data_IF_613370438674
#
_entry.id   IF_613370438674
#
_cell.length_a   1.000
_cell.length_b   1.000
_cell.length_c   1.000
_cell.angle_alpha   90.00
_cell.angle_beta   90.00
_cell.angle_gamma   90.00
#
_symmetry.space_group_name_H-M   'P 1'
#
loop_
_entity.id
_entity.type
_entity.pdbx_description
1 polymer ?
#
# COMPACT_ATOMS: atom_id res chain seq x y z
N UNK A 1 -28.83 -50.07 80.79
CA UNK A 1 -28.54 -50.70 79.55
C UNK A 1 -28.19 -49.84 78.15
N UNK A 2 -27.50 -49.86 77.17
CA UNK A 2 -26.85 -49.91 75.76
C UNK A 2 -26.98 -48.34 75.93
N UNK A 3 -24.72 -48.34 75.68
CA UNK A 3 -23.85 -47.29 75.06
C UNK A 3 -24.08 -47.26 73.85
N UNK A 4 -24.79 -45.96 73.15
CA UNK A 4 -24.60 -45.38 71.89
C UNK A 4 -23.65 -44.59 71.81
N UNK A 5 -22.75 -45.41 70.73
CA UNK A 5 -20.68 -44.66 70.45
C UNK A 5 -21.54 -43.72 69.21
N UNK A 6 -20.93 -42.34 69.16
CA UNK A 6 -20.92 -41.09 68.28
C UNK A 6 -19.61 -41.67 67.77
N UNK A 7 -19.62 -41.74 66.14
CA UNK A 7 -18.81 -41.74 65.48
C UNK A 7 -18.10 -40.42 65.03
N UNK A 8 -17.17 -39.40 65.69
CA UNK A 8 -17.22 -38.22 64.64
C UNK A 8 -16.41 -38.46 63.33
N UNK A 9 -16.82 -38.05 62.09
CA UNK A 9 -16.37 -38.32 61.05
C UNK A 9 -15.77 -36.18 61.14
N UNK A 10 -13.99 -36.60 61.01
CA UNK A 10 -13.61 -35.13 60.41
C UNK A 10 -13.51 -34.67 59.28
N UNK A 11 -14.01 -34.13 58.72
CA UNK A 11 -13.73 -33.52 57.13
C UNK A 11 -12.88 -32.68 56.97
N UNK A 12 -11.74 -33.54 56.16
CA UNK A 12 -10.33 -32.44 55.87
C UNK A 12 -10.84 -31.92 55.27
N UNK A 13 -10.86 -30.14 54.87
CA UNK A 13 -11.09 -29.45 54.07
C UNK A 13 -9.85 -29.46 53.31
N UNK A 14 -9.03 -29.97 52.04
CA UNK A 14 -8.05 -29.26 51.89
C UNK A 14 -8.32 -27.94 50.46
N UNK A 15 -7.72 -27.28 51.47
CA UNK A 15 -7.83 -25.77 50.75
C UNK A 15 -6.85 -25.62 49.80
N UNK A 16 -7.05 -25.89 48.49
CA UNK A 16 -6.49 -26.18 47.40
C UNK A 16 -5.90 -23.95 47.41
N UNK A 17 -4.60 -23.91 47.99
CA UNK A 17 -3.97 -22.63 47.76
C UNK A 17 -3.23 -22.27 46.29
N UNK A 18 -4.41 -22.03 45.32
CA UNK A 18 -3.90 -21.37 44.45
C UNK A 18 -3.11 -20.15 44.57
N UNK A 19 -2.21 -20.45 43.78
CA UNK A 19 -1.57 -18.66 44.19
C UNK A 19 -2.43 -17.13 43.34
N UNK A 20 -2.32 -16.75 44.05
CA UNK A 20 -3.21 -15.64 43.30
C UNK A 20 -1.58 -15.26 43.00
N UNK A 21 -1.36 -15.15 41.60
CA UNK A 21 -0.69 -14.49 40.76
C UNK A 21 -0.80 -12.77 40.88
N UNK A 22 -0.25 -12.62 41.62
CA UNK A 22 -0.26 -11.05 41.81
C UNK A 22 0.15 -10.48 40.24
N UNK A 23 -1.36 -9.74 39.32
CA UNK A 23 -0.82 -9.07 38.52
C UNK A 23 -0.25 -7.65 38.38
N UNK A 24 0.51 -8.17 38.37
CA UNK A 24 2.26 -7.05 37.91
C UNK A 24 1.43 -5.95 36.88
N UNK A 25 1.84 -4.75 37.20
CA UNK A 25 1.44 -3.73 36.06
C UNK A 25 2.29 -3.89 34.77
N UNK A 26 0.99 -4.49 33.96
CA UNK A 26 1.72 -4.80 32.66
C UNK A 26 2.66 -3.36 32.09
N UNK A 27 3.50 -3.92 30.95
CA UNK A 27 4.01 -2.79 30.55
C UNK A 27 3.38 -2.46 29.01
N UNK A 28 3.21 -1.03 28.90
CA UNK A 28 2.34 -1.00 27.94
C UNK A 28 3.13 -0.10 26.78
N UNK A 29 2.39 -0.69 25.48
CA UNK A 29 3.47 -0.49 23.86
C UNK A 29 1.92 0.62 23.61
N UNK A 30 2.72 1.15 22.87
CA UNK A 30 1.74 2.24 22.10
C UNK A 30 1.92 1.58 20.45
N UNK A 31 0.99 1.35 19.70
CA UNK A 31 0.80 1.11 18.43
C UNK A 31 -0.19 1.63 17.29
N UNK A 32 0.47 2.25 16.43
CA UNK A 32 -0.16 3.19 15.70
C UNK A 32 -0.23 2.70 13.68
N UNK A 33 -1.55 2.69 13.33
CA UNK A 33 -1.57 2.09 12.29
C UNK A 33 -2.31 3.28 11.42
N UNK A 34 -2.29 3.63 10.30
CA UNK A 34 -3.68 4.12 9.42
C UNK A 34 -4.01 3.27 8.33
N UNK A 35 -4.12 2.10 8.73
CA UNK A 35 -5.02 1.51 7.54
C UNK A 35 -6.03 0.64 8.35
N UNK A 36 -7.62 1.23 8.18
CA UNK A 36 -9.04 1.22 9.08
C UNK A 36 -9.19 -0.30 8.41
N UNK A 37 -8.90 -0.35 7.48
CA UNK A 37 -9.20 -1.61 6.76
C UNK A 37 -9.18 -3.32 7.26
N UNK A 38 -7.77 -3.31 7.96
CA UNK A 38 -7.20 -4.43 8.71
C UNK A 38 -6.99 -3.72 10.22
N UNK A 39 -7.68 -2.79 11.25
CA UNK A 39 -7.95 -2.46 12.28
C UNK A 39 -8.32 -4.72 12.79
N UNK A 40 -9.33 -4.92 12.74
CA UNK A 40 -9.54 -6.35 12.89
C UNK A 40 -8.03 -7.17 13.37
N UNK A 41 -7.77 -7.23 11.96
CA UNK A 41 -6.23 -8.41 11.93
C UNK A 41 -5.33 -8.09 12.79
N UNK A 42 -5.03 -6.44 12.95
CA UNK A 42 -4.20 -5.88 14.05
C UNK A 42 -4.25 -5.89 15.27
N UNK A 43 -5.91 -6.41 15.81
CA UNK A 43 -6.59 -6.40 16.92
C UNK A 43 -5.62 -8.28 16.93
N UNK A 44 -5.92 -9.06 15.85
CA UNK A 44 -5.60 -10.38 16.16
C UNK A 44 -4.40 -10.63 16.47
N UNK A 45 -3.80 -10.35 15.70
CA UNK A 45 -2.38 -9.92 15.55
C UNK A 45 -1.83 -9.84 17.46
N UNK A 46 -2.14 -8.61 17.81
CA UNK A 46 -2.22 -7.55 19.15
C UNK A 46 -2.63 -8.94 20.19
N UNK A 47 -3.59 -9.67 19.95
CA UNK A 47 -4.08 -10.62 20.95
C UNK A 47 -3.28 -12.01 20.94
N UNK A 48 -2.33 -12.01 20.04
CA UNK A 48 -1.63 -13.75 19.82
C UNK A 48 -0.63 -13.10 20.31
N UNK A 49 -0.03 -11.61 20.26
CA UNK A 49 1.14 -11.19 20.73
C UNK A 49 1.46 -10.89 22.68
N UNK A 50 -0.09 -10.45 23.20
CA UNK A 50 -0.26 -10.54 24.46
C UNK A 50 -0.66 -11.84 25.17
N UNK A 51 -1.16 -12.97 24.21
CA UNK A 51 -1.03 -14.40 24.57
C UNK A 51 0.27 -15.01 25.32
N UNK A 52 1.36 -14.90 23.90
CA UNK A 52 2.83 -15.03 24.07
C UNK A 52 3.73 -14.15 25.09
N UNK A 53 2.90 -13.22 25.55
CA UNK A 53 3.99 -11.86 26.18
C UNK A 53 2.77 -11.51 27.44
N UNK A 54 2.41 -12.46 28.13
CA UNK A 54 1.15 -12.31 29.41
C UNK A 54 1.33 -10.65 30.37
N UNK A 55 2.62 -10.43 30.36
CA UNK A 55 3.18 -8.79 31.49
C UNK A 55 3.44 -8.05 30.13
N UNK A 56 2.72 -8.15 28.67
CA UNK A 56 2.55 -6.99 27.68
C UNK A 56 0.98 -6.39 27.55
N UNK A 57 0.71 -5.37 27.43
CA UNK A 57 -0.33 -4.69 26.89
C UNK A 57 0.09 -4.06 25.26
N UNK A 58 -0.73 -4.38 24.62
CA UNK A 58 -0.89 -3.34 23.15
C UNK A 58 -2.25 -2.70 22.90
N UNK A 59 -1.51 -1.21 23.16
CA UNK A 59 -2.43 0.16 22.46
C UNK A 59 -2.61 0.22 21.34
N UNK A 60 -3.51 -0.14 20.13
CA UNK A 60 -4.04 0.07 18.86
C UNK A 60 -4.80 1.45 18.99
N UNK A 61 -3.97 2.35 18.02
CA UNK A 61 -4.80 3.36 17.42
C UNK A 61 -5.00 3.56 15.88
N UNK A 62 -5.63 3.15 15.44
CA UNK A 62 -6.24 3.13 14.09
C UNK A 62 -6.34 4.23 13.50
N UNK A 63 -5.97 5.38 12.37
CA UNK A 63 -6.67 6.44 12.11
C UNK A 63 -6.69 5.96 10.23
N UNK A 64 -7.30 6.86 9.60
CA UNK A 64 -7.40 7.19 8.43
C UNK A 64 -5.96 7.47 7.72
N UNK A 65 -5.73 7.56 6.63
CA UNK A 65 -4.36 7.60 6.17
C UNK A 65 -4.10 9.34 6.09
N UNK A 66 -5.15 10.12 5.93
CA UNK A 66 -4.27 11.70 6.01
C UNK A 66 -4.56 12.31 7.70
N UNK A 67 -5.52 11.65 8.29
CA UNK A 67 -5.68 11.78 9.43
C UNK A 67 -4.51 11.29 10.61
N UNK A 68 -3.65 10.38 10.30
CA UNK A 68 -2.77 9.31 10.58
C UNK A 68 -1.41 10.42 10.68
N UNK A 69 -1.08 10.56 8.95
CA UNK A 69 -0.40 11.88 9.07
C UNK A 69 0.14 13.31 9.67
N UNK A 70 -0.78 13.84 9.33
CA UNK A 70 -1.28 14.80 9.88
C UNK A 70 -1.41 15.16 12.36
N UNK A 71 -1.30 13.62 12.99
CA UNK A 71 -1.07 13.86 14.17
C UNK A 71 -0.02 12.77 14.22
N UNK A 72 0.86 12.12 13.53
CA UNK A 72 1.94 11.47 13.96
C UNK A 72 3.15 12.52 13.49
N UNK A 73 2.78 13.21 12.51
CA UNK A 73 4.04 14.62 12.23
C UNK A 73 3.51 15.39 13.84
N UNK A 74 2.41 15.91 14.36
CA UNK A 74 2.76 16.43 15.08
C UNK A 74 3.03 15.66 16.40
N UNK A 75 2.88 14.61 16.96
CA UNK A 75 3.43 13.64 18.08
C UNK A 75 4.97 13.46 17.56
N UNK A 76 5.70 13.97 16.17
CA UNK A 76 7.07 13.30 16.25
C UNK A 76 7.66 14.74 16.97
N UNK A 77 6.82 16.03 16.53
CA UNK A 77 7.30 17.26 16.54
C UNK A 77 7.69 17.34 18.28
N UNK A 78 6.71 16.78 18.40
CA UNK A 78 6.44 16.96 20.52
C UNK A 78 7.70 15.69 21.02
N UNK A 79 7.83 15.22 20.31
CA UNK A 79 9.23 14.13 21.28
C UNK A 79 8.28 12.73 21.59
N UNK A 80 7.28 12.72 21.48
CA UNK A 80 5.76 11.90 21.36
C UNK A 80 5.29 10.52 20.41
N UNK A 81 6.43 10.65 19.96
CA UNK A 81 5.83 9.08 18.94
C UNK A 81 5.36 7.90 19.47
N UNK A 82 4.33 7.42 19.32
CA UNK A 82 4.11 5.97 19.55
C UNK A 82 5.16 5.08 19.70
N UNK A 83 5.19 4.23 20.22
CA UNK A 83 6.74 3.35 20.18
C UNK A 83 7.07 2.13 19.20
N UNK A 84 5.80 2.37 18.76
CA UNK A 84 5.74 1.46 17.09
C UNK A 84 4.75 1.57 16.28
N UNK A 85 4.91 2.18 15.33
CA UNK A 85 4.41 2.82 13.87
C UNK A 85 4.31 2.41 12.70
N UNK A 86 3.44 2.27 11.74
CA UNK A 86 3.14 2.26 10.51
C UNK A 86 3.98 3.53 9.56
N UNK A 87 4.95 3.07 9.08
CA UNK A 87 5.79 4.21 8.20
C UNK A 87 5.92 3.68 6.88
N UNK A 88 5.30 4.84 5.63
CA UNK A 88 5.05 4.69 4.76
C UNK A 88 6.37 4.80 4.20
N UNK A 89 6.65 3.85 2.53
CA UNK A 89 8.04 4.02 1.92
C UNK A 89 8.51 5.67 1.46
N UNK A 90 7.51 6.35 1.46
CA UNK A 90 7.51 7.95 0.68
C UNK A 90 7.95 8.46 1.76
N UNK A 91 7.90 8.68 3.10
CA UNK A 91 8.14 9.28 4.27
C UNK A 91 9.35 8.92 4.88
N UNK A 92 9.74 7.55 4.69
CA UNK A 92 10.78 6.96 5.52
C UNK A 92 12.24 7.63 5.27
N UNK A 93 12.55 7.95 4.20
CA UNK A 93 13.72 9.15 4.20
C UNK A 93 13.56 10.01 4.77
N UNK A 94 12.50 11.03 4.79
CA UNK A 94 12.34 12.37 5.30
C UNK A 94 12.85 12.15 6.70
N UNK A 95 12.03 11.10 7.80
CA UNK A 95 11.82 10.43 9.21
C UNK A 95 13.44 9.88 9.45
N UNK A 96 13.90 9.12 8.35
CA UNK A 96 15.43 9.01 9.03
C UNK A 96 16.49 9.92 9.30
N UNK A 97 16.37 11.04 8.28
CA UNK A 97 17.16 12.72 8.42
C UNK A 97 17.27 12.81 9.49
N UNK A 98 16.18 13.19 9.75
CA UNK A 98 15.50 13.72 11.24
C UNK A 98 15.30 13.11 12.54
N UNK A 99 16.41 11.76 12.31
CA UNK A 99 16.20 11.06 13.57
C UNK A 99 15.26 10.47 14.28
N UNK A 100 13.84 10.68 13.44
CA UNK A 100 12.42 10.35 13.79
C UNK A 100 12.07 9.01 14.23
N UNK A 101 13.26 7.48 13.48
CA UNK A 101 13.03 6.07 13.66
C UNK A 101 14.45 5.98 14.41
N UNK A 102 14.08 4.41 15.17
CA UNK A 102 15.01 4.45 15.67
C UNK A 102 16.27 3.16 14.17
N UNK A 103 17.22 2.82 14.75
CA UNK A 103 18.37 2.17 13.85
C UNK A 103 17.49 0.41 14.33
N UNK A 104 17.05 -0.05 13.71
CA UNK A 104 16.65 -1.73 13.87
C UNK A 104 18.35 -2.29 13.00
N UNK A 105 19.47 -2.14 12.83
CA UNK A 105 20.51 -2.99 12.43
C UNK A 105 20.87 -3.97 13.02
N UNK A 106 21.51 -3.29 14.61
CA UNK A 106 21.46 -4.12 15.44
C UNK A 106 20.68 -5.22 16.23
N UNK A 107 19.35 -4.67 15.74
CA UNK A 107 18.52 -5.99 16.18
C UNK A 107 18.37 -6.94 15.36
N UNK A 108 17.84 -6.56 13.72
CA UNK A 108 17.92 -7.36 12.75
C UNK A 108 19.08 -8.30 12.96
N UNK A 109 20.43 -7.87 12.88
CA UNK A 109 21.91 -8.55 12.89
C UNK A 109 21.88 -9.51 14.00
N UNK A 110 20.76 -9.55 15.05
CA UNK A 110 20.67 -10.13 16.58
C UNK A 110 19.87 -11.36 16.49
N UNK A 111 18.61 -11.62 15.88
CA UNK A 111 17.62 -12.16 16.29
C UNK A 111 16.76 -12.15 14.89
N UNK A 112 16.91 -11.92 13.51
CA UNK A 112 16.07 -11.82 12.03
C UNK A 112 16.24 -13.11 11.52
N UNK A 113 15.81 -13.84 11.44
CA UNK A 113 15.62 -14.58 9.99
C UNK A 113 15.35 -14.21 8.65
N UNK A 114 16.40 -13.16 8.56
CA UNK A 114 16.73 -12.91 7.62
C UNK A 114 16.76 -13.56 5.70
N UNK A 115 16.44 -15.05 5.79
CA UNK A 115 15.70 -15.75 4.93
C UNK A 115 14.79 -16.14 4.58
N UNK A 116 13.75 -15.78 5.72
CA UNK A 116 12.24 -15.46 5.79
C UNK A 116 11.74 -14.56 5.13
N UNK A 117 12.35 -13.24 4.80
CA UNK A 117 11.97 -11.98 3.90
C UNK A 117 12.47 -12.43 2.30
N UNK A 118 11.72 -11.33 1.55
CA UNK A 118 12.23 -10.96 0.37
C UNK A 118 13.46 -9.96 0.53
N UNK A 119 15.08 -10.94 -0.11
CA UNK A 119 16.56 -9.77 0.68
C UNK A 119 15.99 -7.66 -0.03
N UNK A 120 15.71 -8.03 -1.55
CA UNK A 120 15.33 -6.91 -2.21
C UNK A 120 14.37 -5.64 -0.93
N UNK A 121 13.03 -6.35 -0.44
CA UNK A 121 12.75 -5.64 0.14
C UNK A 121 13.09 -5.46 1.53
N UNK A 122 13.19 -5.91 2.37
CA UNK A 122 14.17 -6.23 3.44
C UNK A 122 15.61 -4.69 3.49
N UNK A 123 15.90 -5.00 2.38
CA UNK A 123 17.30 -3.85 2.49
C UNK A 123 16.53 -2.42 1.69
N UNK A 124 15.16 -2.94 1.03
CA UNK A 124 14.67 -1.06 0.87
C UNK A 124 14.51 -0.31 2.16
N UNK A 125 14.69 -0.60 3.22
CA UNK A 125 14.47 -0.28 4.42
C UNK A 125 15.97 0.07 4.83
N UNK A 126 16.81 -0.13 4.65
CA UNK A 126 18.54 0.29 4.90
C UNK A 126 18.76 1.55 4.04
N UNK A 127 19.43 1.95 4.92
CA UNK A 127 20.38 3.57 4.07
C UNK A 127 19.61 4.35 3.47
N UNK A 128 18.11 4.42 3.58
CA UNK A 128 17.27 5.35 2.73
C UNK A 128 17.60 6.53 3.18
N UNK A 129 18.72 7.07 3.93
CA UNK A 129 19.22 8.47 4.10
C UNK A 129 21.04 8.45 4.21
N UNK A 130 21.08 7.59 3.08
CA UNK A 130 22.36 7.36 3.15
C UNK A 130 23.36 6.98 4.34
N UNK A 131 22.65 6.43 5.17
CA UNK A 131 23.29 6.35 6.99
C UNK A 131 23.83 5.14 7.20
N UNK A 132 23.46 3.77 5.96
CA UNK A 132 23.58 2.41 6.26
C UNK A 132 22.72 1.53 7.27
N UNK A 133 21.97 2.40 7.79
CA UNK A 133 20.97 1.71 9.01
C UNK A 133 19.91 1.42 8.14
N UNK A 134 19.03 0.10 8.81
CA UNK A 134 17.98 -0.12 8.55
C UNK A 134 16.86 0.55 9.88
N UNK A 135 16.14 1.59 9.04
CA UNK A 135 15.50 2.71 9.56
C UNK A 135 14.07 2.33 9.56
N UNK A 136 13.65 0.98 9.15
CA UNK A 136 11.98 0.01 9.06
C UNK A 136 12.64 -1.25 8.71
N UNK A 137 11.24 -1.80 9.60
CA UNK A 137 10.94 -3.46 8.75
C UNK A 137 9.68 -3.37 7.68
N UNK A 138 9.82 -4.10 6.32
CA UNK A 138 8.67 -4.14 5.94
C UNK A 138 7.81 -5.45 6.52
N UNK A 139 6.50 -5.07 6.36
CA UNK A 139 5.74 -5.89 7.08
C UNK A 139 4.68 -6.51 5.72
N UNK A 140 4.44 -5.59 4.58
CA UNK A 140 3.19 -5.44 3.45
C UNK A 140 4.24 -5.05 2.12
N UNK A 141 4.31 -5.32 1.31
CA UNK A 141 4.50 -4.95 -0.25
C UNK A 141 3.24 -4.69 -0.99
N UNK A 142 3.17 -3.64 -1.37
CA UNK A 142 2.24 -3.52 -2.80
C UNK A 142 2.23 -2.98 -4.24
N UNK A 143 1.86 -3.90 -5.02
CA UNK A 143 2.04 -3.20 -6.43
C UNK A 143 0.78 -2.62 -7.05
N UNK A 144 1.05 -2.11 -8.15
CA UNK A 144 0.15 -1.60 -9.40
C UNK A 144 0.04 -2.66 -10.46
N UNK A 145 -1.86 -3.03 -10.48
CA UNK A 145 -1.98 -3.97 -11.21
C UNK A 145 -3.26 -3.46 -12.18
N UNK A 146 -3.11 -3.87 -13.75
CA UNK A 146 -4.71 -3.90 -14.25
C UNK A 146 -5.66 -4.76 -13.65
N UNK A 147 -7.02 -4.09 -13.45
CA UNK A 147 -8.02 -5.07 -13.01
C UNK A 147 -9.07 -4.65 -13.94
N UNK A 148 -9.25 -5.62 -14.79
CA UNK A 148 -10.28 -5.72 -15.54
C UNK A 148 -11.60 -6.33 -15.57
N UNK A 149 -12.76 -6.03 -16.10
CA UNK A 149 -13.78 -6.88 -16.17
C UNK A 149 -14.38 -7.80 -16.74
N UNK A 150 -14.25 -9.01 -16.60
CA UNK A 150 -14.37 -10.68 -17.64
C UNK A 150 -15.90 -9.95 -18.33
N UNK A 151 -16.46 -9.71 -17.92
CA UNK A 151 -18.43 -9.59 -18.38
C UNK A 151 -18.04 -8.67 -19.78
N UNK A 152 -17.30 -7.70 -19.67
CA UNK A 152 -17.52 -6.91 -20.44
C UNK A 152 -16.58 -6.86 -21.27
N UNK A 153 -15.39 -7.33 -21.19
CA UNK A 153 -14.57 -8.42 -22.19
C UNK A 153 -15.14 -9.48 -23.13
N UNK A 154 -16.06 -9.95 -22.27
CA UNK A 154 -16.92 -11.60 -23.23
C UNK A 154 -17.65 -11.20 -24.21
N UNK A 155 -18.72 -9.70 -23.27
CA UNK A 155 -19.57 -9.23 -24.29
C UNK A 155 -18.76 -8.66 -25.44
N UNK A 156 -17.75 -7.94 -25.56
CA UNK A 156 -17.53 -7.15 -26.44
C UNK A 156 -16.80 -7.75 -27.12
N UNK A 157 -16.48 -9.53 -27.23
CA UNK A 157 -15.52 -10.26 -27.82
C UNK A 157 -13.94 -10.38 -28.19
N UNK A 158 -13.16 -9.19 -26.71
CA UNK A 158 -11.73 -9.27 -26.58
C UNK A 158 -11.46 -9.84 -25.60
N UNK A 159 -10.15 -10.17 -26.37
CA UNK A 159 -9.55 -10.92 -25.58
C UNK A 159 -8.48 -10.32 -24.14
N UNK A 160 -8.73 -11.42 -23.47
CA UNK A 160 -8.15 -11.03 -21.64
C UNK A 160 -7.11 -10.28 -21.72
N UNK A 161 -6.36 -9.19 -21.09
CA UNK A 161 -4.94 -8.96 -20.85
C UNK A 161 -4.23 -10.40 -20.13
N UNK A 162 -3.02 -9.60 -21.05
CA UNK A 162 -1.62 -10.80 -20.60
C UNK A 162 -0.81 -10.53 -20.98
N UNK A 163 0.59 -10.65 -20.44
CA UNK A 163 1.74 -10.20 -20.43
C UNK A 163 2.56 -9.71 -21.02
N UNK A 164 2.03 -9.98 -22.61
CA UNK A 164 2.33 -9.51 -23.99
C UNK A 164 1.53 -8.20 -24.03
N UNK A 165 0.72 -8.28 -23.64
CA UNK A 165 0.32 -6.76 -24.08
C UNK A 165 0.84 -5.36 -23.89
N UNK A 166 0.50 -4.80 -25.02
CA UNK A 166 1.34 -3.31 -25.58
C UNK A 166 0.47 -2.20 -25.41
N UNK A 167 0.76 -0.71 -25.04
CA UNK A 167 -0.04 0.33 -25.39
C UNK A 167 -1.33 0.44 -26.11
N UNK A 168 -0.52 -0.35 -27.23
CA UNK A 168 -1.53 -0.51 -28.63
C UNK A 168 -2.07 -1.38 -28.50
N UNK A 169 -2.45 -2.73 -28.00
CA UNK A 169 -2.89 -3.63 -27.64
C UNK A 169 -4.21 -2.82 -26.70
N UNK A 170 -3.82 -2.21 -25.28
CA UNK A 170 -4.46 -2.05 -24.84
C UNK A 170 -5.66 -0.76 -24.99
N UNK A 171 -4.93 0.35 -25.97
CA UNK A 171 -6.05 1.32 -26.65
C UNK A 171 -7.02 0.62 -27.63
N UNK A 172 -6.55 -0.41 -27.88
CA UNK A 172 -7.41 -1.20 -29.22
C UNK A 172 -8.34 -1.48 -28.63
N UNK A 173 -8.49 -2.19 -26.97
CA UNK A 173 -9.25 -3.33 -26.11
C UNK A 173 -10.21 -2.16 -26.06
N UNK A 174 -9.46 -0.85 -25.31
CA UNK A 174 -10.32 -0.09 -24.38
C UNK A 174 -11.12 0.42 -25.27
N UNK A 175 -10.70 0.85 -26.88
CA UNK A 175 -11.92 1.45 -27.72
C UNK A 175 -13.01 0.32 -27.75
N UNK A 176 -13.07 -1.02 -28.28
CA UNK A 176 -13.76 -1.97 -28.19
C UNK A 176 -15.19 -1.72 -27.13
N UNK A 177 -14.48 -1.67 -25.74
CA UNK A 177 -14.78 -1.54 -24.48
C UNK A 177 -15.87 -0.85 -24.58
N UNK A 178 -15.96 0.70 -25.04
CA UNK A 178 -16.49 1.98 -25.04
C UNK A 178 -17.45 1.86 -25.59
N UNK A 179 -18.74 1.86 -24.82
CA UNK A 179 -20.01 1.55 -25.74
C UNK A 179 -19.97 3.49 -25.54
N UNK A 180 -20.62 3.79 -26.97
CA UNK A 180 -21.36 5.38 -27.07
C UNK A 180 -22.81 4.78 -27.38
N UNK A 181 -23.74 5.53 -26.76
CA UNK A 181 -25.48 5.29 -27.35
C UNK A 181 -26.11 6.56 -27.63
N UNK A 182 -26.60 6.99 -28.40
CA UNK A 182 -27.37 8.45 -28.49
C UNK A 182 -26.19 10.05 -28.07
N UNK A 183 -24.99 9.49 -28.46
CA UNK A 183 -24.00 10.79 -28.34
C UNK A 183 -23.53 10.89 -26.82
N UNK A 184 -24.31 9.66 -25.74
CA UNK A 184 -23.32 9.66 -24.51
C UNK A 184 -23.11 8.64 -24.86
N UNK A 185 -21.82 8.49 -23.81
CA UNK A 185 -20.89 6.99 -23.24
C UNK A 185 -21.73 6.50 -22.00
N UNK A 186 -22.16 5.50 -22.54
CA UNK A 186 -22.64 4.08 -21.51
C UNK A 186 -22.33 3.15 -20.74
N UNK A 187 -20.68 3.31 -21.23
CA UNK A 187 -19.63 2.59 -20.39
C UNK A 187 -18.11 2.85 -20.84
N UNK A 188 -17.08 2.85 -20.00
CA UNK A 188 -15.95 3.17 -20.56
C UNK A 188 -14.81 1.94 -20.63
N UNK A 189 -14.34 1.82 -21.90
CA UNK A 189 -12.85 1.06 -21.70
C UNK A 189 -12.12 1.17 -20.67
N UNK A 190 -11.68 2.49 -19.95
CA UNK A 190 -10.83 2.78 -19.18
C UNK A 190 -11.32 4.09 -18.45
N UNK A 191 -10.55 3.56 -16.76
CA UNK A 191 -10.85 5.11 -16.00
C UNK A 191 -9.09 5.51 -15.26
N UNK A 192 -9.36 6.56 -15.67
CA UNK A 192 -7.95 6.79 -14.37
C UNK A 192 -8.43 8.52 -14.20
N UNK A 193 -7.46 8.81 -12.63
CA UNK A 193 -7.26 10.18 -12.80
C UNK A 193 -6.04 11.08 -12.77
N UNK A 194 -5.74 11.59 -12.00
CA UNK A 194 -4.53 12.31 -11.70
C UNK A 194 -4.26 11.47 -10.04
N UNK A 195 -3.69 10.54 -10.62
CA UNK A 195 -3.35 9.75 -9.18
C UNK A 195 -1.81 9.27 -9.48
N UNK A 196 -0.94 8.68 -8.35
CA UNK A 196 0.04 8.55 -8.57
C UNK A 196 0.48 6.91 -8.74
N UNK A 197 0.11 6.10 -8.63
CA UNK A 197 -0.78 4.88 -8.85
C UNK A 197 -1.07 4.68 -10.36
N UNK A 198 -2.21 5.58 -10.48
CA UNK A 198 -2.04 5.61 -11.88
C UNK A 198 -1.31 6.38 -13.02
N UNK A 199 -0.62 7.10 -12.45
CA UNK A 199 0.35 7.97 -13.38
C UNK A 199 1.66 7.45 -13.36
N UNK A 200 1.73 6.80 -12.36
CA UNK A 200 3.31 6.69 -12.42
C UNK A 200 3.53 5.66 -12.94
N UNK A 201 2.55 4.29 -12.71
CA UNK A 201 2.56 3.46 -12.72
C UNK A 201 2.82 3.14 -14.25
N UNK A 202 2.07 3.90 -15.27
CA UNK A 202 2.47 4.01 -16.86
C UNK A 202 3.86 4.39 -17.02
N UNK A 203 4.35 5.95 -16.38
CA UNK A 203 6.07 6.01 -16.25
C UNK A 203 6.93 5.03 -16.34
N UNK A 204 6.87 4.51 -15.53
CA UNK A 204 7.60 3.03 -15.41
C UNK A 204 7.57 1.70 -16.17
N UNK A 205 6.17 1.87 -16.45
CA UNK A 205 6.04 0.43 -17.84
C UNK A 205 6.52 0.79 -19.00
N UNK A 206 6.62 1.92 -19.08
CA UNK A 206 7.55 2.73 -20.15
C UNK A 206 8.93 3.01 -20.16
N UNK A 207 9.52 2.50 -18.96
CA UNK A 207 10.89 2.92 -18.78
C UNK A 207 11.02 4.21 -18.11
N UNK A 208 10.54 5.06 -18.31
CA UNK A 208 10.41 6.66 -17.46
C UNK A 208 10.71 6.88 -16.74
N UNK A 209 11.39 8.05 -16.16
CA UNK A 209 11.60 9.05 -14.89
C UNK A 209 11.36 10.36 -14.59
N UNK A 210 10.23 10.31 -13.39
CA UNK A 210 9.96 11.56 -13.54
C UNK A 210 10.90 12.81 -12.51
N UNK A 211 11.90 12.10 -12.05
CA UNK A 211 13.11 13.10 -11.12
C UNK A 211 14.54 12.43 -11.50
N UNK A 212 15.36 13.40 -11.81
CA UNK A 212 16.56 13.20 -12.02
C UNK A 212 17.34 13.00 -10.67
N UNK A 213 17.62 11.38 -10.61
CA UNK A 213 18.48 11.31 -9.11
C UNK A 213 19.74 12.06 -9.01
N UNK A 214 20.91 12.88 -10.04
CA UNK A 214 21.66 13.41 -9.57
C UNK A 214 21.65 14.63 -8.95
N UNK A 215 20.39 15.28 -9.20
CA UNK A 215 19.99 17.09 -9.37
C UNK A 215 18.67 16.79 -8.18
N UNK A 216 18.33 15.77 -7.59
CA UNK A 216 16.66 15.50 -7.12
C UNK A 216 15.58 16.64 -7.36
N UNK A 217 15.79 17.05 -8.88
CA UNK A 217 15.27 18.03 -9.46
C UNK A 217 13.97 16.89 -10.44
N UNK A 218 13.03 17.46 -10.77
CA UNK A 218 11.81 17.05 -11.28
C UNK A 218 11.98 17.65 -12.81
N UNK A 219 12.44 16.38 -13.70
CA UNK A 219 12.88 16.85 -14.79
C UNK A 219 12.81 15.17 -15.54
N UNK A 220 11.46 15.51 -15.67
CA UNK A 220 10.49 14.04 -16.31
C UNK A 220 11.66 13.59 -17.93
N UNK A 221 11.89 12.46 -18.04
CA UNK A 221 12.04 12.23 -19.46
C UNK A 221 11.21 12.09 -20.36
N UNK A 222 11.86 11.71 -21.92
CA UNK A 222 10.78 11.55 -22.87
C UNK A 222 10.09 10.30 -22.69
N UNK A 223 10.44 9.33 -22.25
CA UNK A 223 9.87 8.13 -22.02
C UNK A 223 8.72 8.69 -20.57
N UNK A 224 8.73 9.35 -19.55
CA UNK A 224 7.57 9.72 -18.69
C UNK A 224 6.47 10.98 -19.61
N UNK A 225 7.25 11.57 -20.52
CA UNK A 225 6.49 12.41 -21.22
C UNK A 225 5.36 11.62 -21.90
N UNK A 226 5.77 10.64 -22.73
CA UNK A 226 5.50 9.97 -23.86
C UNK A 226 3.92 9.24 -23.00
N UNK A 227 4.34 8.57 -21.78
CA UNK A 227 3.54 7.99 -20.63
C UNK A 227 2.47 9.09 -20.48
N UNK A 228 2.88 10.01 -19.60
CA UNK A 228 1.60 11.14 -19.40
C UNK A 228 0.64 11.41 -21.05
N UNK A 229 1.84 11.68 -22.15
CA UNK A 229 0.90 11.75 -22.93
C UNK A 229 -0.35 10.87 -23.39
N UNK A 230 0.22 9.73 -23.56
CA UNK A 230 -0.65 8.63 -23.94
C UNK A 230 -2.05 8.38 -22.88
N UNK A 231 -1.49 8.75 -21.40
CA UNK A 231 -2.64 8.57 -20.87
C UNK A 231 -3.67 9.83 -20.63
N UNK A 232 -3.11 10.80 -21.29
CA UNK A 232 -4.26 12.00 -21.38
C UNK A 232 -4.71 11.90 -22.61
N UNK A 233 -4.41 11.56 -23.80
CA UNK A 233 -4.88 11.53 -25.46
C UNK A 233 -5.92 10.16 -24.84
N UNK A 234 -5.97 9.24 -23.81
CA UNK A 234 -7.25 7.87 -23.90
C UNK A 234 -8.39 8.80 -23.50
N UNK A 235 -8.19 10.36 -22.84
CA UNK A 235 -9.03 11.14 -22.60
C UNK A 235 -9.64 12.22 -23.11
N UNK A 236 -8.40 12.69 -23.68
CA UNK A 236 -8.82 13.78 -24.97
C UNK A 236 -9.02 13.62 -26.56
N UNK A 237 -8.38 12.56 -26.70
CA UNK A 237 -8.46 11.75 -28.52
C UNK A 237 -9.43 10.97 -28.67
N UNK A 238 -8.75 9.98 -27.87
CA UNK A 238 -9.39 9.19 -27.37
C UNK A 238 -10.84 8.72 -27.19
N UNK A 239 -11.20 9.33 -26.13
CA UNK A 239 -12.32 9.48 -25.28
C UNK A 239 -12.59 8.10 -25.16
N UNK A 240 -11.98 7.29 -24.47
CA UNK A 240 -12.15 5.68 -24.07
C UNK A 240 -11.68 6.24 -22.30
N UNK A 241 -11.90 7.29 -21.99
CA UNK A 241 -11.81 7.33 -20.59
C UNK A 241 -12.55 8.54 -20.19
N UNK A 242 -13.68 8.97 -19.04
CA UNK A 242 -14.23 9.94 -18.67
C UNK A 242 -12.88 11.00 -18.87
N UNK A 243 -13.74 12.68 -18.52
CA UNK A 243 -12.69 13.19 -17.42
C UNK A 243 -13.22 13.05 -16.00
N UNK A 244 -12.02 13.53 -15.54
CA UNK A 244 -12.42 13.69 -14.17
C UNK A 244 -13.62 14.03 -13.28
N UNK A 245 -13.92 15.33 -13.68
CA UNK A 245 -15.14 15.50 -13.28
C UNK A 245 -16.83 15.35 -13.92
N UNK A 246 -16.15 14.17 -15.02
CA UNK A 246 -17.68 13.81 -15.49
C UNK A 246 -17.63 12.33 -14.49
N UNK A 247 -16.73 11.76 -13.45
CA UNK A 247 -17.18 11.12 -12.61
C UNK A 247 -17.45 11.21 -11.30
N UNK A 248 -17.36 12.60 -10.86
CA UNK A 248 -17.71 13.26 -9.51
C UNK A 248 -18.46 12.91 -8.55
N UNK A 249 -19.61 12.15 -9.41
CA UNK A 249 -20.51 11.69 -8.22
C UNK A 249 -20.22 10.18 -7.79
N UNK A 250 -18.60 9.20 -8.15
CA UNK A 250 -18.07 8.42 -8.17
C UNK A 250 -16.83 8.65 -6.79
N UNK A 251 -17.02 7.75 -5.92
CA UNK A 251 -15.84 7.54 -4.98
C UNK A 251 -14.41 6.95 -5.93
N UNK A 252 -13.61 7.41 -6.50
CA UNK A 252 -12.56 7.02 -7.43
C UNK A 252 -12.54 5.17 -7.57
N UNK A 253 -12.20 4.39 -6.08
CA UNK A 253 -12.12 3.90 -5.97
C UNK A 253 -13.76 2.19 -6.42
N UNK A 254 -14.78 3.05 -6.70
CA UNK A 254 -15.91 2.08 -6.68
C UNK A 254 -16.29 2.42 -8.48
N UNK A 255 -15.47 3.12 -9.27
CA UNK A 255 -15.96 3.02 -10.65
C UNK A 255 -15.75 1.92 -11.11
N UNK A 256 -14.85 1.15 -10.86
CA UNK A 256 -14.88 -0.35 -11.63
C UNK A 256 -15.63 -1.29 -11.05
N UNK A 257 -15.13 -1.63 -9.59
CA UNK A 257 -16.32 -2.55 -9.17
C UNK A 257 -17.89 -2.32 -9.44
N UNK A 258 -17.95 -1.02 -9.97
CA UNK A 258 -20.01 -0.97 -10.16
C UNK A 258 -19.90 -0.86 -11.30
N UNK A 259 -18.83 -1.39 -12.36
CA UNK A 259 -18.97 -1.43 -13.31
C UNK A 259 -18.93 -0.05 -14.59
N UNK A 260 -18.25 0.98 -14.13
CA UNK A 260 -18.99 1.99 -14.78
C UNK A 260 -17.46 2.17 -16.18
N UNK A 261 -16.58 1.17 -15.62
CA UNK A 261 -15.38 1.35 -16.61
C UNK A 261 -14.89 0.12 -16.49
N UNK A 262 -14.49 -0.29 -17.92
CA UNK A 262 -13.96 -2.09 -17.86
C UNK A 262 -12.59 -2.25 -17.56
N UNK A 263 -12.02 -1.34 -17.77
CA UNK A 263 -10.37 -1.42 -17.12
C UNK A 263 -10.24 -0.05 -16.11
N UNK A 264 -8.93 -0.91 -15.02
CA UNK A 264 -8.80 0.66 -14.16
C UNK A 264 -7.23 -0.09 -13.72
N UNK A 265 -6.36 0.84 -13.18
CA UNK A 265 -5.30 0.50 -13.70
C UNK A 265 -4.67 1.49 -11.67
N UNK A 266 -4.68 0.90 -10.44
CA UNK A 266 -4.28 1.32 -9.18
C UNK A 266 -3.29 -0.14 -8.57
N UNK A 267 -3.31 0.25 -7.58
CA UNK A 267 -2.83 -0.73 -6.42
C UNK A 267 -3.20 -2.19 -6.12
N UNK A 268 -2.83 -3.21 -5.83
CA UNK A 268 -3.24 -4.34 -5.15
C UNK A 268 -4.11 -4.60 -4.17
N UNK A 269 -4.17 -3.83 -3.22
CA UNK A 269 -4.89 -3.17 -2.14
C UNK A 269 -6.36 -2.94 -2.38
N UNK A 270 -6.21 -2.98 -3.52
CA UNK A 270 -8.02 -2.73 -3.71
C UNK A 270 -9.16 -3.90 -4.21
N UNK A 271 -8.07 -4.81 -3.77
CA UNK A 271 -9.12 -6.35 -3.93
C UNK A 271 -9.69 -6.58 -3.11
N UNK A 272 -9.88 -6.30 -1.70
CA UNK A 272 -10.75 -6.34 -0.79
C UNK A 272 -12.07 -5.25 -1.24
N UNK A 273 -11.63 -3.87 -1.51
CA UNK A 273 -12.98 -3.10 -2.11
C UNK A 273 -13.49 -3.59 -3.25
N UNK A 274 -12.61 -4.62 -4.52
CA UNK A 274 -13.46 -4.67 -5.54
C UNK A 274 -14.20 -6.20 -5.37
N UNK A 275 -13.90 -6.46 -4.04
CA UNK A 275 -14.49 -8.22 -3.72
C UNK A 275 -15.57 -7.82 -3.11
N UNK A 276 -16.14 -6.31 -2.27
CA UNK A 276 -17.01 -6.21 -1.51
C UNK A 276 -17.95 -5.26 -2.11
N UNK A 277 -17.65 -4.45 -2.99
CA UNK A 277 -18.45 -3.92 -3.98
C UNK A 277 -19.12 -4.79 -5.21
N UNK A 278 -18.51 -5.66 -5.99
CA UNK A 278 -18.67 -6.11 -6.99
C UNK A 278 -19.82 -7.32 -6.59
N UNK A 279 -18.89 -7.58 -5.82
CA UNK A 279 -19.68 -9.65 -5.38
C UNK A 279 -19.85 -10.43 -6.29
N UNK A 280 -21.08 -11.10 -6.33
CA UNK A 280 -21.38 -12.00 -7.77
C UNK A 280 -21.55 -11.09 -8.55
N UNK A 281 -21.92 -10.13 -8.75
CA UNK A 281 -22.56 -9.50 -9.79
C UNK A 281 -21.20 -8.69 -11.00
N UNK A 282 -20.42 -8.91 -11.07
CA UNK A 282 -19.19 -8.59 -12.33
C UNK A 282 -17.83 -9.69 -11.70
N UNK A 283 -17.71 -10.96 -12.82
CA UNK A 283 -16.17 -11.48 -13.09
C UNK A 283 -15.21 -10.56 -13.50
N UNK A 284 -14.29 -10.58 -12.45
CA UNK A 284 -13.04 -9.88 -12.74
C UNK A 284 -12.20 -10.42 -12.31
N UNK A 285 -10.56 -9.93 -13.27
CA UNK A 285 -9.27 -10.03 -12.29
C UNK A 285 -8.43 -9.13 -12.86
N UNK A 286 -7.07 -9.61 -12.47
CA UNK A 286 -5.78 -8.64 -12.25
C UNK A 286 -5.33 -9.18 -13.41
N UNK A 287 -4.00 -8.25 -13.96
CA UNK A 287 -2.92 -8.70 -15.12
C UNK A 287 -1.69 -7.74 -15.39
N UNK A 288 -0.69 -7.87 -15.54
CA UNK A 288 0.21 -7.04 -15.42
C UNK A 288 -0.10 -5.70 -16.71
N UNK A 289 0.51 -4.60 -16.05
CA UNK A 289 0.22 -3.47 -16.87
C UNK A 289 0.65 -3.48 -18.51
N UNK A 290 0.08 -3.41 -19.35
CA UNK A 290 0.22 -3.08 -20.72
C UNK A 290 1.86 -2.47 -20.76
N UNK A 291 2.91 -2.91 -22.06
CA UNK A 291 4.28 -2.43 -22.05
C UNK A 291 4.11 -0.97 -22.56
N UNK A 292 5.04 0.09 -22.22
CA UNK A 292 5.06 0.87 -22.92
C UNK A 292 6.42 0.79 -24.32
N UNK A 293 6.15 1.56 -25.35
CA UNK A 293 7.00 1.15 -26.44
C UNK A 293 8.23 1.05 -26.04
N UNK A 294 8.85 1.85 -24.86
CA UNK A 294 10.38 1.69 -24.35
C UNK A 294 10.34 0.52 -22.88
N UNK A 295 9.46 -0.04 -23.11
CA UNK A 295 9.00 -0.57 -21.16
C UNK A 295 9.71 -2.26 -21.73
N UNK A 296 10.58 -2.74 -20.74
CA UNK A 296 11.21 -4.20 -20.77
C UNK A 296 10.42 -4.77 -20.12
N UNK A 297 9.47 -4.54 -19.18
CA UNK A 297 8.77 -5.77 -18.38
C UNK A 297 9.29 -5.89 -17.00
N UNK A 298 10.64 -5.71 -16.72
CA UNK A 298 11.43 -5.86 -15.89
C UNK A 298 11.08 -5.50 -14.71
N UNK A 299 9.96 -4.23 -14.19
CA UNK A 299 10.09 -3.52 -13.13
C UNK A 299 8.83 -3.17 -13.20
N UNK A 300 8.37 -2.80 -11.81
CA UNK A 300 7.04 -2.71 -11.33
C UNK A 300 7.01 -1.41 -10.77
N UNK A 301 6.06 -0.80 -10.29
CA UNK A 301 5.64 0.38 -10.03
C UNK A 301 4.85 -0.37 -8.13
N UNK A 302 5.59 -0.24 -7.01
CA UNK A 302 5.27 -0.70 -6.43
C UNK A 302 6.31 0.00 -5.05
N UNK A 303 5.80 -0.85 -3.70
CA UNK A 303 6.58 0.11 -2.60
C UNK A 303 6.20 -1.23 -1.27
N UNK A 304 7.50 -1.24 -0.30
CA UNK A 304 7.07 -1.82 0.83
C UNK A 304 6.22 -0.75 1.61
N UNK A 305 5.28 -1.55 2.73
CA UNK A 305 4.99 -0.65 3.67
C UNK A 305 5.85 -1.42 4.68
N UNK A 306 6.30 -0.11 6.31
CA UNK A 306 6.79 -0.59 7.00
C UNK A 306 6.11 -0.53 8.28
N UNK A 307 6.76 -1.43 9.12
CA UNK A 307 7.31 -0.60 10.53
C UNK A 307 7.95 -0.42 11.11
N UNK A 308 8.10 0.83 11.75
CA UNK A 308 8.74 1.35 12.67
C UNK A 308 9.15 1.87 14.06
N UNK A 309 9.96 1.63 14.79
CA UNK A 309 10.16 1.87 16.08
C UNK A 309 10.60 3.26 16.73
N UNK A 310 10.12 4.05 17.79
CA UNK A 310 10.01 5.41 17.73
C UNK A 310 11.80 5.46 18.59
N UNK A 311 13.09 6.37 18.46
CA UNK A 311 13.61 6.57 19.01
C UNK A 311 13.62 6.81 20.69
N UNK A 312 12.97 7.58 20.76
CA UNK A 312 12.94 7.74 22.16
C UNK A 312 12.16 6.53 23.00
N UNK A 313 11.39 5.63 22.43
CA UNK A 313 10.71 4.37 23.25
C UNK A 313 11.47 3.94 24.51
N UNK A 314 10.74 3.78 25.86
CA UNK A 314 12.05 3.29 27.12
C UNK A 314 11.88 1.78 26.51
N UNK A 315 11.09 0.97 26.02
CA UNK A 315 10.58 -0.35 25.64
C UNK A 315 11.48 -0.79 24.67
N UNK A 316 12.29 -0.20 23.76
CA UNK A 316 13.18 -0.51 22.82
C UNK A 316 13.41 -2.30 22.65
N UNK A 317 13.52 -2.70 23.46
CA UNK A 317 13.87 -4.40 23.00
C UNK A 317 12.26 -5.18 22.99
N UNK A 318 11.10 -4.58 23.54
CA UNK A 318 9.69 -5.09 23.67
C UNK A 318 9.17 -4.78 22.41
N UNK A 319 9.27 -3.28 21.87
CA UNK A 319 8.72 -2.77 20.76
C UNK A 319 9.74 -3.52 19.47
N UNK A 320 10.73 -3.69 19.44
CA UNK A 320 11.52 -4.74 18.48
C UNK A 320 10.89 -5.84 18.34
N UNK A 321 10.39 -7.02 19.54
CA UNK A 321 9.94 -7.58 19.54
C UNK A 321 8.66 -8.03 19.04
N UNK A 322 7.51 -6.78 19.16
CA UNK A 322 6.46 -6.93 18.93
C UNK A 322 6.47 -6.30 17.26
N UNK A 323 7.63 -4.86 16.87
CA UNK A 323 7.77 -5.17 15.21
C UNK A 323 7.74 -6.19 14.14
N UNK A 324 9.29 -6.98 14.97
CA UNK A 324 9.45 -8.36 14.62
C UNK A 324 8.08 -9.41 14.38
N UNK A 325 7.25 -9.45 15.36
CA UNK A 325 6.32 -10.09 15.50
C UNK A 325 5.04 -9.86 14.29
N UNK A 326 4.58 -8.42 14.11
CA UNK A 326 3.97 -7.57 13.13
C UNK A 326 4.33 -8.01 11.87
N UNK A 327 5.84 -8.04 11.41
CA UNK A 327 6.07 -8.14 10.23
C UNK A 327 6.63 -9.52 9.29
N UNK A 328 6.59 -10.74 10.53
CA UNK A 328 6.55 -12.00 10.63
C UNK A 328 5.25 -12.74 10.73
N UNK A 329 6.07 -14.18 11.86
CA UNK A 329 5.35 -14.79 12.54
C UNK A 329 3.83 -14.27 12.68
N UNK A 330 3.23 -13.24 13.40
CA UNK A 330 2.13 -12.65 14.07
C UNK A 330 1.36 -12.40 12.98
N UNK A 331 1.84 -12.11 11.24
CA UNK A 331 0.86 -12.04 10.56
C UNK A 331 0.28 -12.95 10.43
N UNK A 332 -1.11 -13.33 10.50
CA UNK A 332 -2.20 -13.91 9.58
C UNK A 332 -2.32 -13.85 8.54
N UNK A 333 -2.92 -14.81 7.16
CA UNK A 333 -3.55 -14.99 6.30
C UNK A 333 -4.34 -13.40 5.77
N UNK A 334 -5.25 -13.26 7.15
CA UNK A 334 -6.36 -12.97 6.97
C UNK A 334 -6.08 -11.09 6.95
N UNK A 335 -5.25 -11.21 6.86
CA UNK A 335 -4.03 -9.45 6.75
C UNK A 335 -3.81 -9.08 5.46
N UNK A 336 -3.39 -10.29 4.46
CA UNK A 336 -2.93 -10.10 3.35
C UNK A 336 -4.23 -10.62 2.04
N UNK A 337 -5.41 -11.22 3.18
CA UNK A 337 -6.48 -10.74 1.97
C UNK A 337 -6.70 -9.98 1.52
N UNK A 338 -6.98 -8.65 1.89
CA UNK A 338 -7.30 -7.34 1.48
C UNK A 338 -6.20 -7.03 0.12
N UNK A 339 -5.13 -7.56 -0.37
CA UNK A 339 -4.54 -7.63 -1.72
C UNK A 339 -3.33 -6.75 -1.52
N UNK A 340 -2.56 -7.00 0.18
CA UNK A 340 -1.19 -6.61 0.58
C UNK A 340 -0.40 -7.78 -0.02
N UNK A 341 1.16 -7.27 -0.14
CA UNK A 341 1.38 -8.63 -0.49
C UNK A 341 2.52 -9.50 1.07
N UNK A 342 2.27 -10.00 1.12
CA UNK A 342 3.29 -10.26 2.46
C UNK A 342 4.48 -10.44 2.13
N UNK A 343 6.12 -9.32 3.06
CA UNK A 343 6.85 -9.42 2.88
C UNK A 343 7.78 -10.99 3.87
N UNK A 344 7.00 -11.47 4.56
CA UNK A 344 7.46 -12.65 5.20
C UNK A 344 6.89 -14.06 3.99
N UNK A 345 7.59 -14.48 3.51
CA UNK A 345 7.77 -16.02 2.65
C UNK A 345 7.23 -16.86 2.79
N UNK A 346 6.99 -17.52 4.20
CA UNK A 346 6.31 -18.57 4.84
C UNK A 346 4.55 -18.45 4.38
N UNK A 347 4.40 -17.05 4.22
CA UNK A 347 2.84 -17.04 4.30
C UNK A 347 2.68 -16.68 3.00
N UNK A 348 3.42 -15.97 1.90
CA UNK A 348 3.30 -15.66 0.98
C UNK A 348 3.43 -16.78 -0.54
N UNK A 349 4.01 -17.64 0.06
CA UNK A 349 4.92 -18.84 -0.60
C UNK A 349 3.98 -19.88 -0.60
N UNK A 350 2.66 -19.47 0.83
CA UNK A 350 1.91 -20.74 0.87
C UNK A 350 1.15 -21.04 0.11
N UNK A 351 0.50 -22.05 0.09
CA UNK A 351 -0.67 -22.43 -0.98
C UNK A 351 -2.17 -21.48 -0.76
N UNK A 352 -2.68 -21.22 0.29
CA UNK A 352 -3.78 -20.48 1.02
C UNK A 352 -3.55 -18.89 0.63
N UNK A 353 -2.41 -18.31 0.19
CA UNK A 353 -2.47 -16.82 -0.21
C UNK A 353 -2.99 -16.53 -1.18
N UNK A 354 -3.25 -17.92 -2.28
CA UNK A 354 -3.76 -18.13 -3.52
C UNK A 354 -4.85 -17.70 -4.04
N UNK A 355 -5.66 -18.36 -2.59
CA UNK A 355 -7.21 -18.06 -2.24
C UNK A 355 -7.86 -18.62 -3.66
N UNK A 356 -7.18 -19.67 -3.52
CA UNK A 356 -8.12 -20.46 -5.11
C UNK A 356 -9.86 -20.50 -5.03
N UNK A 357 -10.47 -20.42 -6.29
CA UNK A 357 -11.72 -19.87 -6.21
C UNK A 357 -12.54 -18.57 -6.05
N UNK A 358 -11.50 -17.72 -5.33
CA UNK A 358 -11.92 -16.25 -5.35
C UNK A 358 -11.77 -15.33 -6.14
N UNK A 359 -12.28 -14.25 -6.42
CA UNK A 359 -11.75 -13.16 -7.48
C UNK A 359 -10.68 -12.35 -6.86
N UNK A 360 -9.58 -11.77 -7.34
CA UNK A 360 -8.96 -12.30 -8.55
C UNK A 360 -8.39 -13.79 -8.56
N UNK A 361 -8.61 -14.38 -9.78
CA UNK A 361 -8.21 -15.86 -10.08
C UNK A 361 -7.19 -16.00 -9.97
N UNK A 362 -6.13 -14.34 -10.87
CA UNK A 362 -4.66 -14.56 -11.43
C UNK A 362 -4.15 -14.07 -10.17
N UNK A 363 -4.48 -14.07 -8.58
CA UNK A 363 -3.94 -13.49 -7.22
C UNK A 363 -2.39 -13.76 -7.49
N UNK A 364 -1.55 -15.41 -8.17
CA UNK A 364 -0.37 -15.67 -8.51
C UNK A 364 0.43 -14.70 -9.01
N UNK A 365 -0.14 -13.57 -10.37
CA UNK A 365 0.50 -12.56 -10.33
C UNK A 365 1.20 -11.55 -9.53
N UNK A 366 0.87 -11.37 -8.05
CA UNK A 366 1.94 -10.09 -7.10
C UNK A 366 2.76 -10.94 -6.36
N UNK A 367 2.71 -12.56 -6.47
CA UNK A 367 4.40 -13.24 -6.35
C UNK A 367 5.06 -12.79 -7.33
N UNK A 368 4.48 -13.15 -8.05
CA UNK A 368 5.79 -12.91 -9.95
C UNK A 368 6.17 -10.99 -9.61
N UNK A 369 5.46 -10.51 -9.04
CA UNK A 369 5.48 -8.73 -9.46
C UNK A 369 6.50 -8.45 -8.23
N UNK A 370 6.23 -9.48 -6.87
CA UNK A 370 7.09 -9.53 -5.63
C UNK A 370 8.59 -9.64 -5.91
N UNK A 371 9.08 -10.48 -7.14
CA UNK A 371 9.84 -10.82 -7.72
C UNK A 371 10.60 -10.06 -8.33
N UNK A 372 10.00 -8.81 -9.53
CA UNK A 372 10.28 -7.92 -9.88
C UNK A 372 11.19 -6.57 -9.52
N UNK A 373 12.26 -5.79 -10.26
CA UNK A 373 12.85 -4.59 -9.80
C UNK A 373 11.69 -3.71 -9.45
N UNK A 374 11.76 -2.76 -7.93
CA UNK A 374 10.82 -2.35 -7.70
C UNK A 374 10.93 -0.58 -8.21
N UNK A 375 9.78 -0.13 -8.65
CA UNK A 375 10.47 1.76 -9.09
C UNK A 375 9.44 2.38 -8.52
N UNK A 376 9.90 3.81 -7.78
CA UNK A 376 9.22 4.76 -7.40
C UNK A 376 9.91 6.07 -7.79
N UNK A 377 9.07 7.34 -7.81
CA UNK A 377 9.63 8.66 -7.70
C UNK A 377 10.13 9.37 -5.89
N UNK A 378 9.90 8.32 -5.28
CA UNK A 378 10.34 8.70 -3.85
C UNK A 378 11.55 9.52 -3.83
N UNK A 379 11.41 10.97 -2.90
CA UNK A 379 11.98 12.03 -2.88
C UNK A 379 11.91 12.84 -1.72
N UNK A 380 12.38 13.55 -1.00
CA UNK A 380 11.89 14.43 -0.09
C UNK A 380 10.84 15.14 -0.39
N UNK A 381 9.52 15.68 0.65
CA UNK A 381 8.82 16.39 -0.06
C UNK A 381 7.97 15.77 -1.07
N UNK A 382 8.10 14.26 -1.35
CA UNK A 382 7.00 13.49 -2.30
C UNK A 382 5.64 13.53 -2.36
N UNK A 383 5.41 13.69 -0.98
CA UNK A 383 3.55 13.80 -0.86
C UNK A 383 3.17 15.13 -1.41
N UNK A 384 4.35 16.14 -1.40
CA UNK A 384 3.88 17.14 -1.70
C UNK A 384 3.65 17.33 -3.59
N UNK A 385 4.62 17.21 -3.82
CA UNK A 385 5.10 17.71 -4.79
C UNK A 385 4.13 16.82 -5.93
N UNK A 386 3.11 15.91 -5.10
CA UNK A 386 2.56 14.95 -6.23
C UNK A 386 1.24 15.75 -6.03
N UNK A 387 0.93 16.47 -4.64
CA UNK A 387 -0.23 16.68 -4.92
C UNK A 387 -1.33 16.62 -3.78
N UNK A 388 -0.60 16.06 -2.56
CA UNK A 388 -1.51 15.55 -1.45
C UNK A 388 -1.39 16.60 -0.52
N UNK A 389 -2.62 16.59 0.26
CA UNK A 389 -3.10 17.36 1.43
C UNK A 389 -3.01 19.45 0.80
N UNK A 390 -2.35 20.51 1.25
CA UNK A 390 -3.14 21.65 0.71
C UNK A 390 -2.31 21.88 -0.57
N UNK A 391 -1.58 21.03 -1.10
CA UNK A 391 -0.78 21.61 -3.01
C UNK A 391 -1.13 20.55 -3.62
N UNK A 392 -2.55 20.45 -3.53
CA UNK A 392 -3.46 19.15 -4.22
C UNK A 392 -3.85 19.83 -5.88
N UNK A 393 -3.85 21.23 -6.21
CA UNK A 393 -4.12 21.91 -7.27
C UNK A 393 -2.61 21.89 -7.90
N UNK A 394 -1.65 22.32 -7.32
CA UNK A 394 -0.29 22.40 -7.99
C UNK A 394 0.76 21.17 -8.31
N UNK A 395 0.47 20.28 -7.41
CA UNK A 395 0.92 19.08 -7.30
C UNK A 395 1.01 18.31 -9.19
N UNK A 396 1.81 17.07 -9.26
CA UNK A 396 1.52 16.20 -10.46
C UNK A 396 0.22 16.02 -11.05
N UNK A 397 -0.10 15.53 -9.40
CA UNK A 397 -2.03 14.75 -9.59
C UNK A 397 -2.76 15.57 -10.18
N UNK A 398 -2.58 17.14 -9.37
CA UNK A 398 -4.06 17.91 -9.73
C UNK A 398 -3.57 18.67 -11.33
N UNK A 399 -2.37 18.65 -11.76
CA UNK A 399 -2.23 19.33 -12.66
C UNK A 399 -2.44 18.27 -14.09
N UNK A 400 -2.66 16.87 -13.89
CA UNK A 400 -2.97 16.02 -15.16
C UNK A 400 -4.41 15.85 -14.72
N UNK A 401 -5.19 16.18 -13.96
CA UNK A 401 -6.52 16.46 -13.95
C UNK A 401 -6.68 17.54 -14.20
N UNK A 402 -5.97 18.57 -14.48
CA UNK A 402 -6.77 19.65 -14.88
C UNK A 402 -6.59 19.80 -16.52
N UNK A 403 -5.33 18.81 -16.96
CA UNK A 403 -5.51 18.24 -18.28
C UNK A 403 -6.71 17.59 -18.63
N UNK A 404 -6.73 16.64 -18.35
CA UNK A 404 -7.96 15.59 -18.78
C UNK A 404 -9.24 16.09 -18.51
N UNK A 405 -9.60 17.40 -17.63
CA UNK A 405 -10.72 18.14 -17.51
C UNK A 405 -10.95 19.05 -18.52
N UNK A 406 -9.80 19.32 -19.53
CA UNK A 406 -9.97 20.28 -20.66
C UNK A 406 -9.52 21.74 -20.43
N UNK A 407 -9.19 22.06 -18.89
CA UNK A 407 -8.64 23.68 -18.35
C UNK A 407 -7.26 24.05 -18.56
N UNK A 408 -6.38 23.07 -18.90
CA UNK A 408 -5.10 23.35 -19.26
C UNK A 408 -4.68 22.59 -20.64
N UNK A 409 -4.14 22.98 -21.39
CA UNK A 409 -3.33 22.14 -22.59
C UNK A 409 -1.97 21.10 -22.07
N UNK A 410 -1.76 20.09 -22.49
CA UNK A 410 -0.56 19.53 -21.90
C UNK A 410 0.66 19.72 -22.14
N UNK A 411 0.86 20.76 -22.87
CA UNK A 411 2.29 21.24 -22.86
C UNK A 411 2.60 22.21 -21.71
N UNK A 412 0.92 23.20 -21.36
CA UNK A 412 0.98 24.68 -20.41
C UNK A 412 1.12 23.24 -19.15
N UNK A 413 0.36 22.57 -18.48
CA UNK A 413 0.60 21.76 -17.51
C UNK A 413 2.15 21.25 -17.33
N UNK A 414 2.87 20.30 -18.49
CA UNK A 414 3.96 20.32 -17.95
C UNK A 414 4.76 21.51 -17.79
N UNK A 415 4.72 22.52 -18.20
CA UNK A 415 5.31 23.71 -17.90
C UNK A 415 5.20 24.06 -16.35
N UNK A 416 3.91 23.74 -16.24
CA UNK A 416 3.33 24.18 -14.69
C UNK A 416 3.94 23.05 -13.71
N UNK A 417 4.04 21.74 -14.00
CA UNK A 417 4.43 20.71 -13.69
C UNK A 417 6.05 21.31 -13.06
N UNK A 418 6.72 21.49 -14.21
CA UNK A 418 8.47 21.68 -14.10
C UNK A 418 8.60 22.98 -12.72
N UNK A 419 7.49 23.81 -13.14
CA UNK A 419 7.83 25.38 -12.41
C UNK A 419 7.46 25.16 -10.78
N UNK A 420 6.08 24.38 -10.65
CA UNK A 420 6.13 23.89 -9.21
C UNK A 420 6.42 23.01 -8.43
N UNK A 421 6.76 21.49 -9.17
CA UNK A 421 7.17 20.48 -8.03
C UNK A 421 9.09 21.23 -7.96
N UNK A 422 9.61 21.19 -8.92
CA UNK A 422 10.84 22.07 -8.60
C UNK A 422 10.93 23.38 -7.12
N UNK A 423 9.94 23.91 -7.40
CA UNK A 423 9.91 25.08 -6.43
C UNK A 423 9.66 24.83 -5.17
N UNK A 424 8.84 23.10 -5.22
CA UNK A 424 8.81 22.43 -4.33
C UNK A 424 9.98 21.66 -3.80
N UNK A 425 10.92 21.00 -4.25
CA UNK A 425 11.36 20.42 -4.41
C UNK A 425 12.84 21.08 -3.86
N UNK A 426 13.56 22.18 -3.89
CA UNK A 426 14.34 22.91 -3.74
C UNK A 426 14.23 23.22 -2.14
N UNK A 427 13.45 23.17 -1.40
CA UNK A 427 13.07 23.84 -0.19
C UNK A 427 13.94 22.58 0.60
N UNK A 428 13.51 21.08 0.31
CA UNK A 428 14.31 19.76 0.64
C UNK A 428 15.62 19.99 0.68
N UNK A 429 15.97 19.89 -1.09
CA UNK A 429 17.36 19.57 -1.45
C UNK A 429 18.15 21.22 -1.36
N UNK A 430 18.29 21.91 -0.27
CA UNK A 430 19.26 23.11 -0.02
C UNK A 430 20.37 22.52 -0.33
#
# INVERSE_FOLDING_TARGET
>A
MRQLRALGIAALILAAIFPLQSQGKKTVLQYWSWDSSVKKQNEDIIAKFEAQNPGVKVELTTLETTEYWVKIRLLANQGKLPDVFNMSSGYLEEWARAGLVRDLGPSIDRDLDKKSFYMSVLDAGKDIAGTGKYCALPYALVTTVLYYNKDMFDKAGVAYPSASWTWEDFRKAAKKLTIVKDGKTQQYGFWFFGRYSNVESWVFANNGRLIDPATNSYKPDANAIEAMRFLTDLVLADKVAPAKKEMSAFRYQDVFPQGAAAMWVDGSWFIDNNRKIAGDKIRWDIAELPRGPKGDGKSVYGWPDYVSISPNTPNADLAWKFAKFVAGEGVSLDMYMAGKIPTYRPITESPAFLEKGQQPANKGLLIKQAAKAFRTSYTLGWSEWRGYGPAESLGLNGIIDAIIDGETSFDEGMNKADTNINKILKRYYK
#
